data_IF_926483081631
#
_entry.id   IF_926483081631
#
_cell.length_a   1.000
_cell.length_b   1.000
_cell.length_c   1.000
_cell.angle_alpha   90.00
_cell.angle_beta   90.00
_cell.angle_gamma   90.00
#
_symmetry.space_group_name_H-M   'P 1'
#
loop_
_entity.id
_entity.type
_entity.pdbx_description
1 polymer ?
#
# COMPACT_ATOMS: atom_id res chain seq x y z
N UNK A 1 63.67 -9.92 -11.14
CA UNK A 1 63.02 -9.36 -9.69
C UNK A 1 61.94 -8.17 -10.06
N UNK A 2 61.01 -8.70 -10.47
CA UNK A 2 60.08 -7.74 -10.78
C UNK A 2 59.16 -6.97 -9.18
N UNK A 3 59.46 -6.09 -8.62
CA UNK A 3 58.73 -5.28 -7.46
C UNK A 3 57.45 -5.46 -7.17
N UNK A 4 56.83 -5.63 -5.88
CA UNK A 4 55.18 -5.77 -6.21
C UNK A 4 54.33 -4.51 -6.27
N UNK A 5 53.48 -4.64 -7.42
CA UNK A 5 52.53 -3.79 -7.67
C UNK A 5 51.26 -3.18 -6.49
N UNK A 6 52.27 -2.05 -6.15
CA UNK A 6 52.06 -1.04 -5.19
C UNK A 6 50.59 -0.51 -5.26
N UNK A 7 49.66 -1.34 -4.96
CA UNK A 7 47.58 -1.13 -5.22
C UNK A 7 47.56 -0.17 -3.74
N UNK A 8 47.81 1.14 -4.17
CA UNK A 8 47.11 2.33 -3.16
C UNK A 8 45.53 1.81 -3.02
N UNK A 9 45.28 1.40 -1.35
CA UNK A 9 43.62 1.18 -1.11
C UNK A 9 43.10 2.27 -1.18
N UNK A 10 43.70 3.42 -0.82
CA UNK A 10 43.13 5.16 -0.89
C UNK A 10 42.59 5.37 -1.92
N UNK A 11 43.02 4.97 -3.48
CA UNK A 11 42.33 5.27 -4.89
C UNK A 11 41.08 4.28 -4.85
N UNK A 12 41.15 3.40 -4.41
CA UNK A 12 39.62 2.71 -4.59
C UNK A 12 38.74 3.42 -3.52
N UNK A 13 38.95 3.90 -2.18
CA UNK A 13 37.96 4.57 -1.75
C UNK A 13 37.93 5.75 -2.46
N UNK A 14 38.51 6.51 -2.64
CA UNK A 14 38.40 7.82 -3.13
C UNK A 14 37.55 7.50 -4.39
N UNK A 15 37.62 6.42 -5.47
CA UNK A 15 36.97 6.23 -6.55
C UNK A 15 35.96 5.64 -6.07
N UNK A 16 35.32 5.09 -5.18
CA UNK A 16 33.99 4.66 -4.34
C UNK A 16 33.73 5.36 -4.24
N UNK A 17 33.63 6.67 -3.43
CA UNK A 17 33.04 7.61 -2.72
C UNK A 17 32.36 8.61 -3.79
N UNK A 18 33.14 8.99 -4.78
CA UNK A 18 33.06 9.66 -5.41
C UNK A 18 31.82 8.63 -6.80
N UNK A 19 31.79 7.65 -7.36
CA UNK A 19 31.14 7.06 -7.99
C UNK A 19 29.46 6.87 -7.16
N UNK A 20 29.77 6.84 -5.77
CA UNK A 20 28.54 6.99 -4.32
C UNK A 20 28.12 8.22 -4.85
N UNK A 21 28.90 9.48 -4.49
CA UNK A 21 27.70 10.94 -4.79
C UNK A 21 27.96 10.64 -6.30
N UNK A 22 27.94 10.25 -7.26
CA UNK A 22 27.57 10.28 -8.57
C UNK A 22 26.54 9.65 -8.96
N UNK A 23 26.36 8.54 -8.46
CA UNK A 23 25.01 7.60 -8.08
C UNK A 23 23.77 8.63 -7.19
N UNK A 24 24.06 9.20 -6.68
CA UNK A 24 23.16 9.85 -5.65
C UNK A 24 22.95 11.14 -6.17
N UNK A 25 23.55 11.98 -7.06
CA UNK A 25 23.17 12.84 -8.02
C UNK A 25 22.32 12.45 -9.32
N UNK A 26 22.32 11.26 -9.38
CA UNK A 26 21.53 11.00 -10.57
C UNK A 26 20.30 10.30 -10.22
N UNK A 27 20.51 9.53 -8.95
CA UNK A 27 19.32 9.13 -8.70
C UNK A 27 18.30 10.56 -7.75
N UNK A 28 18.68 11.43 -7.49
CA UNK A 28 17.97 13.08 -7.52
C UNK A 28 17.49 13.87 -8.31
N UNK A 29 17.97 13.17 -9.96
CA UNK A 29 18.09 14.23 -10.53
C UNK A 29 17.22 13.05 -11.67
N UNK A 30 16.70 11.61 -10.69
CA UNK A 30 15.70 10.95 -11.53
C UNK A 30 14.24 10.89 -10.29
N UNK A 31 14.95 11.42 -9.36
CA UNK A 31 13.69 11.92 -8.65
C UNK A 31 12.67 13.10 -9.41
N UNK A 32 11.49 12.59 -9.71
CA UNK A 32 10.88 14.08 -10.41
C UNK A 32 10.76 14.92 -10.08
N UNK A 33 11.05 15.78 -10.53
CA UNK A 33 10.84 18.06 -10.06
C UNK A 33 9.73 17.99 -8.93
N UNK A 34 10.29 17.96 -7.48
CA UNK A 34 9.39 18.22 -6.46
C UNK A 34 8.01 19.40 -6.59
N UNK A 35 7.19 18.97 -7.05
CA UNK A 35 5.59 19.26 -6.18
C UNK A 35 5.98 18.72 -4.96
N UNK A 36 6.26 19.69 -4.03
CA UNK A 36 6.50 19.27 -2.68
C UNK A 36 6.16 17.49 -2.12
N UNK A 37 7.45 16.88 -1.84
CA UNK A 37 7.30 15.74 -1.65
C UNK A 37 6.90 15.56 -0.15
N UNK A 38 5.57 15.77 0.11
CA UNK A 38 4.67 15.98 1.45
C UNK A 38 3.64 14.38 1.79
N UNK A 39 4.63 13.90 2.28
CA UNK A 39 3.90 12.82 3.17
C UNK A 39 2.50 12.34 3.50
N UNK A 40 1.86 12.19 2.64
CA UNK A 40 0.46 12.13 2.81
C UNK A 40 0.23 11.36 4.18
N UNK A 41 -0.59 11.69 5.39
CA UNK A 41 -1.17 11.19 6.55
C UNK A 41 -2.10 9.91 5.92
N UNK A 42 -2.51 8.80 6.32
CA UNK A 42 -3.27 7.78 6.28
C UNK A 42 -4.32 7.81 6.77
N UNK A 43 -4.89 9.03 7.75
CA UNK A 43 -5.82 9.35 8.55
C UNK A 43 -5.69 8.35 9.78
N UNK A 44 -4.70 7.81 9.80
CA UNK A 44 -4.77 6.70 11.06
C UNK A 44 -3.88 6.55 11.54
N UNK A 45 -3.09 6.97 12.64
CA UNK A 45 -2.19 7.59 13.39
C UNK A 45 -1.18 6.28 13.72
N UNK A 46 -1.88 5.42 13.99
CA UNK A 46 -0.88 3.78 13.97
C UNK A 46 -0.70 3.43 12.50
N UNK A 47 -1.56 3.32 11.28
CA UNK A 47 -0.64 3.06 10.38
C UNK A 47 0.20 4.00 9.62
N UNK A 48 0.10 5.49 10.25
CA UNK A 48 1.21 6.11 9.91
C UNK A 48 2.92 5.85 10.28
N UNK A 49 2.50 5.52 11.27
CA UNK A 49 3.70 5.29 12.63
C UNK A 49 4.22 3.73 11.82
N UNK A 50 3.57 2.56 11.57
CA UNK A 50 3.68 1.52 10.85
C UNK A 50 4.45 1.78 9.37
N UNK A 51 4.19 2.40 8.65
CA UNK A 51 4.87 3.32 7.79
C UNK A 51 5.99 3.68 7.38
N UNK A 52 7.37 3.70 6.72
CA UNK A 52 8.35 4.07 6.95
C UNK A 52 8.67 5.67 7.02
N UNK A 53 7.84 5.78 6.32
CA UNK A 53 7.89 7.33 6.15
C UNK A 53 7.49 8.20 6.80
N UNK A 54 6.00 7.50 7.92
CA UNK A 54 5.35 8.69 8.78
C UNK A 54 3.79 8.27 7.69
N UNK A 55 3.81 7.42 6.29
CA UNK A 55 2.40 7.82 5.80
C UNK A 55 2.90 7.75 5.00
N UNK A 56 1.84 8.21 3.36
CA UNK A 56 2.05 7.53 2.16
C UNK A 56 2.36 8.89 1.14
N UNK A 57 3.40 7.68 0.15
CA UNK A 57 3.75 9.34 -0.52
C UNK A 57 2.95 9.36 -2.20
N UNK A 58 2.74 10.24 -2.42
CA UNK A 58 2.28 10.49 -4.62
C UNK A 58 2.97 9.40 -4.95
N UNK A 59 2.12 8.81 -6.23
CA UNK A 59 2.54 7.97 -6.95
C UNK A 59 3.05 6.67 -6.64
N UNK A 60 2.71 5.75 -4.90
CA UNK A 60 2.81 4.91 -4.75
C UNK A 60 1.78 3.76 -5.34
N UNK A 61 2.09 2.78 -5.19
CA UNK A 61 1.53 1.47 -5.00
C UNK A 61 1.02 0.55 -3.70
N UNK A 62 0.14 0.26 -2.99
CA UNK A 62 0.27 -0.16 -1.85
C UNK A 62 -1.37 -1.18 -1.98
N UNK A 63 -0.65 -2.30 -1.40
CA UNK A 63 -1.46 -3.53 -1.51
C UNK A 63 -2.13 -4.06 -0.27
N UNK A 64 -3.40 -4.12 0.11
CA UNK A 64 -4.13 -4.37 1.04
C UNK A 64 -4.22 -5.70 0.64
N UNK A 65 -3.71 -6.94 1.49
CA UNK A 65 -4.34 -8.24 1.49
C UNK A 65 -5.08 -8.65 2.93
N UNK A 66 -5.90 -9.80 2.48
CA UNK A 66 -7.19 -10.14 3.56
C UNK A 66 -7.25 -11.70 3.09
N UNK A 67 -7.54 -12.69 4.25
CA UNK A 67 -7.81 -13.86 3.93
C UNK A 67 -9.39 -13.89 3.62
N UNK A 68 -10.21 -13.07 4.26
CA UNK A 68 -11.54 -13.28 4.56
C UNK A 68 -12.15 -11.74 3.62
N UNK A 69 -13.23 -12.08 3.10
CA UNK A 69 -14.02 -11.17 2.33
C UNK A 69 -14.80 -10.40 3.58
N UNK A 70 -14.76 -9.21 3.82
CA UNK A 70 -15.11 -8.55 5.05
C UNK A 70 -14.23 -8.32 6.15
N UNK A 71 -13.21 -8.84 6.09
CA UNK A 71 -12.06 -9.07 7.34
C UNK A 71 -11.59 -7.75 7.36
N UNK A 72 -11.90 -6.66 6.86
CA UNK A 72 -11.58 -5.13 7.23
C UNK A 72 -10.96 -4.30 6.01
N UNK A 73 -9.83 -4.93 5.46
CA UNK A 73 -8.63 -4.63 4.66
C UNK A 73 -9.93 -3.25 3.52
N UNK A 74 -10.92 -3.90 3.19
CA UNK A 74 -11.58 -2.55 2.00
C UNK A 74 -12.19 -1.38 3.12
N UNK A 75 -12.14 -1.97 4.58
CA UNK A 75 -12.85 -0.79 4.97
C UNK A 75 -11.82 0.43 5.33
N UNK A 76 -10.49 -0.23 5.85
CA UNK A 76 -9.04 0.31 6.03
C UNK A 76 -9.10 1.30 4.65
N UNK A 77 -9.03 0.08 3.89
CA UNK A 77 -8.42 1.06 2.44
C UNK A 77 -9.21 2.44 2.29
N UNK A 78 -10.67 2.19 2.29
CA UNK A 78 -11.56 3.33 1.68
C UNK A 78 -11.47 4.60 2.94
N UNK A 79 -11.53 4.41 4.30
CA UNK A 79 -10.35 4.89 5.49
C UNK A 79 -9.33 5.91 4.36
N UNK A 80 -8.33 5.62 4.22
CA UNK A 80 -7.22 6.05 3.90
C UNK A 80 -7.34 6.48 2.73
N UNK A 81 -8.42 6.32 1.33
CA UNK A 81 -8.56 6.98 0.44
C UNK A 81 -9.65 7.73 0.48
N UNK A 82 -10.81 8.33 1.46
CA UNK A 82 -11.71 9.46 1.96
C UNK A 82 -10.49 10.66 2.85
N UNK A 83 -9.25 9.87 3.56
CA UNK A 83 -8.29 10.74 3.45
C UNK A 83 -7.59 11.62 2.61
N UNK A 84 -6.97 10.66 2.15
CA UNK A 84 -6.63 11.30 0.67
C UNK A 84 -6.86 12.33 -0.25
N UNK A 85 -8.20 12.39 -0.36
CA UNK A 85 -9.14 12.96 -1.06
C UNK A 85 -9.03 14.30 -0.48
N UNK A 86 -8.74 14.58 1.14
CA UNK A 86 -8.86 15.69 1.77
C UNK A 86 -7.37 16.69 0.92
N UNK A 87 -6.65 16.00 0.88
CA UNK A 87 -5.13 16.68 -0.33
C UNK A 87 -5.52 17.04 -1.63
N UNK A 88 -6.89 17.29 -2.26
CA UNK A 88 -6.98 17.50 -3.53
C UNK A 88 -7.11 16.16 -4.29
N UNK A 89 -7.82 15.97 -5.32
CA UNK A 89 -8.06 15.05 -6.40
C UNK A 89 -9.11 14.36 -6.44
N UNK A 90 -9.70 13.38 -7.28
CA UNK A 90 -11.04 12.38 -7.41
C UNK A 90 -10.00 11.26 -6.55
N UNK A 91 -11.18 10.18 -5.93
CA UNK A 91 -11.72 8.64 -5.65
C UNK A 91 -11.69 8.19 -6.84
N UNK A 92 -10.72 7.59 -7.51
CA UNK A 92 -11.67 6.25 -8.74
C UNK A 92 -11.52 4.85 -7.87
N UNK A 93 -12.86 4.53 -8.00
CA UNK A 93 -12.91 3.27 -7.85
C UNK A 93 -13.27 1.90 -8.71
N UNK A 94 -12.52 1.37 -9.46
CA UNK A 94 -12.76 -0.07 -10.06
C UNK A 94 -13.09 -1.48 -9.37
N UNK A 95 -14.59 -1.32 -9.81
CA UNK A 95 -15.00 -2.42 -8.98
C UNK A 95 -15.62 -3.45 -10.45
N UNK A 96 -15.01 -4.16 -10.34
CA UNK A 96 -15.25 -5.21 -11.70
C UNK A 96 -16.21 -6.30 -11.16
N UNK A 97 -16.40 -6.05 -9.68
CA UNK A 97 -17.27 -7.43 -8.76
C UNK A 97 -18.52 -6.60 -8.54
N UNK A 98 -19.14 -5.41 -9.04
CA UNK A 98 -20.16 -4.70 -8.61
C UNK A 98 -20.72 -5.09 -6.96
N UNK A 99 -18.99 -4.49 -6.22
CA UNK A 99 -19.34 -5.56 -4.69
C UNK A 99 -19.04 -3.93 -4.00
N UNK A 100 -18.66 -2.90 -4.23
CA UNK A 100 -18.87 -1.75 -3.45
C UNK A 100 -19.90 -1.12 -3.25
N UNK A 101 -19.87 -0.29 -2.15
CA UNK A 101 -21.38 -0.04 -1.74
C UNK A 101 -20.78 1.33 -1.50
N UNK A 102 -21.52 2.27 -1.71
CA UNK A 102 -20.95 3.72 -1.84
C UNK A 102 -21.53 4.39 -0.43
N UNK A 103 -22.97 3.66 0.00
CA UNK A 103 -23.28 4.26 1.30
C UNK A 103 -22.51 3.83 2.73
N UNK A 104 -21.79 3.02 2.57
CA UNK A 104 -20.84 2.85 3.26
C UNK A 104 -19.55 3.42 3.79
N UNK A 105 -19.43 4.47 2.71
CA UNK A 105 -18.40 5.55 2.40
C UNK A 105 -18.67 6.62 2.67
N UNK A 106 -20.04 6.89 2.60
CA UNK A 106 -20.98 8.39 3.16
C UNK A 106 -20.67 8.38 5.01
N UNK A 107 -20.52 7.62 5.40
CA UNK A 107 -19.85 7.43 6.73
C UNK A 107 -18.77 7.83 7.34
N UNK A 108 -18.05 7.36 6.31
CA UNK A 108 -16.48 8.31 6.82
C UNK A 108 -16.06 9.43 6.06
N UNK A 109 -16.91 9.97 5.26
CA UNK A 109 -16.98 11.56 5.37
C UNK A 109 -17.44 11.57 3.66
N UNK A 110 -17.85 13.43 3.80
CA UNK A 110 -18.88 13.92 3.10
C UNK A 110 -18.60 13.92 1.76
N UNK A 111 -17.80 13.79 0.80
CA UNK A 111 -17.33 14.10 -0.34
C UNK A 111 -17.53 12.82 -1.36
N UNK A 112 -18.48 12.39 -1.44
CA UNK A 112 -19.08 10.95 -2.33
C UNK A 112 -19.00 12.11 -3.72
N UNK A 113 -19.03 13.35 -4.01
CA UNK A 113 -19.27 13.76 -5.28
C UNK A 113 -17.53 13.56 -6.04
N UNK A 114 -16.56 13.48 -5.35
CA UNK A 114 -15.65 13.26 -5.82
C UNK A 114 -15.39 12.30 -6.13
N UNK A 115 -15.95 10.83 -5.94
CA UNK A 115 -15.85 9.91 -6.05
C UNK A 115 -16.52 9.17 -7.34
N UNK A 116 -15.73 8.08 -8.59
CA UNK A 116 -16.03 7.85 -9.76
C UNK A 116 -15.80 6.53 -9.64
N UNK A 117 -17.13 6.14 -9.91
CA UNK A 117 -16.85 4.17 -9.78
C UNK A 117 -17.09 3.56 -11.36
N UNK A 118 -16.45 3.02 -11.93
CA UNK A 118 -15.97 2.26 -12.68
C UNK A 118 -16.36 0.45 -12.92
N UNK A 119 -17.14 0.44 -13.62
CA UNK A 119 -17.63 -1.27 -13.94
C UNK A 119 -17.17 -1.51 -15.25
N UNK A 120 -16.06 -2.02 -14.87
CA UNK A 120 -15.22 -2.98 -16.36
C UNK A 120 -16.03 -4.05 -16.73
N UNK A 121 -16.89 -4.24 -17.95
CA UNK A 121 -16.71 -5.66 -18.34
C UNK A 121 -15.92 -6.49 -18.14
N UNK A 122 -14.76 -6.90 -18.47
CA UNK A 122 -13.17 -7.86 -18.04
C UNK A 122 -12.66 -6.88 -17.29
N UNK A 123 -11.67 -8.32 -17.12
CA UNK A 123 -10.08 -8.27 -16.63
C UNK A 123 -9.43 -7.13 -17.24
N UNK A 124 -9.16 -6.88 -18.75
CA UNK A 124 -8.75 -6.20 -19.35
C UNK A 124 -9.27 -4.71 -19.22
N UNK A 125 -10.41 -4.72 -19.46
CA UNK A 125 -10.83 -3.47 -19.17
C UNK A 125 -10.39 -2.43 -17.83
N UNK A 126 -10.83 -3.17 -16.81
CA UNK A 126 -10.21 -2.99 -15.83
C UNK A 126 -9.07 -2.75 -15.26
N UNK A 127 -7.91 -3.46 -16.09
CA UNK A 127 -6.27 -3.46 -15.46
C UNK A 127 -6.45 -1.65 -16.53
N UNK A 128 -6.73 -1.52 -17.69
CA UNK A 128 -6.65 -0.35 -18.72
C UNK A 128 -7.54 1.02 -17.59
N UNK A 129 -8.47 0.19 -17.21
CA UNK A 129 -9.02 1.74 -16.63
C UNK A 129 -8.26 1.95 -14.93
N UNK A 130 -7.75 0.92 -14.43
CA UNK A 130 -6.55 1.11 -13.49
C UNK A 130 -5.41 2.08 -13.89
N UNK A 131 -5.15 1.72 -15.03
CA UNK A 131 -3.92 2.11 -15.59
C UNK A 131 -3.80 3.98 -15.87
N UNK A 132 -5.17 3.94 -16.52
CA UNK A 132 -5.44 5.44 -17.00
C UNK A 132 -6.17 6.04 -15.63
N UNK A 133 -6.29 5.83 -14.70
CA UNK A 133 -6.90 6.57 -13.51
C UNK A 133 -5.33 6.84 -12.58
N UNK A 134 -4.97 5.80 -12.59
CA UNK A 134 -3.49 5.89 -11.91
C UNK A 134 -2.42 7.04 -12.82
N UNK A 135 -2.65 7.19 -14.08
CA UNK A 135 -1.86 8.31 -14.60
C UNK A 135 -2.02 9.32 -15.00
N UNK A 136 -3.53 9.64 -14.54
CA UNK A 136 -4.67 11.08 -14.15
C UNK A 136 -4.00 11.96 -13.12
N UNK A 137 -3.48 13.19 -14.04
CA UNK A 137 -3.00 13.89 -12.52
C UNK A 137 -4.05 14.89 -11.18
N UNK A 138 -5.47 14.99 -11.96
CA UNK A 138 -6.92 14.90 -11.88
C UNK A 138 -7.14 13.96 -10.18
N UNK A 139 -6.40 12.92 -10.25
CA UNK A 139 -7.06 11.43 -9.65
C UNK A 139 -6.30 11.12 -7.98
N UNK A 140 -6.61 11.37 -6.69
CA UNK A 140 -5.80 11.64 -5.73
C UNK A 140 -5.55 9.83 -5.43
N UNK A 141 -6.09 9.28 -5.53
CA UNK A 141 -6.23 7.86 -5.17
C UNK A 141 -6.86 7.02 -5.71
N UNK A 142 -6.56 5.47 -6.37
CA UNK A 142 -7.72 4.71 -7.23
C UNK A 142 -7.38 3.15 -6.33
N UNK A 143 -8.69 3.14 -5.93
CA UNK A 143 -9.08 2.21 -4.99
C UNK A 143 -9.58 0.17 -5.91
N UNK A 144 -8.78 -0.69 -5.72
CA UNK A 144 -8.94 -1.26 -6.96
C UNK A 144 -9.03 -2.96 -6.17
N UNK A 145 -10.33 -3.54 -6.73
CA UNK A 145 -10.27 -5.04 -5.47
C UNK A 145 -9.40 -5.98 -7.07
N UNK A 146 -8.55 -6.35 -6.73
CA UNK A 146 -7.28 -7.39 -7.74
C UNK A 146 -7.85 -8.45 -7.05
N UNK A 147 -9.20 -8.98 -7.95
CA UNK A 147 -9.34 -10.46 -7.43
C UNK A 147 -8.87 -11.56 -8.84
N UNK A 148 -10.40 -12.75 -8.97
CA UNK A 148 -9.87 -13.76 -10.24
C UNK A 148 -10.02 -12.93 -12.04
N UNK A 149 -10.69 -11.71 -11.85
CA UNK A 149 -10.76 -11.48 -13.15
C UNK A 149 -9.36 -10.79 -13.52
N UNK A 150 -8.73 -10.51 -12.38
CA UNK A 150 -7.41 -10.04 -13.44
C UNK A 150 -6.11 -11.06 -13.20
N UNK A 151 -6.58 -12.45 -12.62
CA UNK A 151 -5.57 -13.46 -12.82
C UNK A 151 -5.20 -13.69 -13.93
N UNK A 152 -5.28 -13.58 -15.29
CA UNK A 152 -5.31 -13.43 -16.69
C UNK A 152 -4.34 -12.51 -17.14
N UNK A 153 -4.89 -11.36 -16.74
CA UNK A 153 -4.35 -10.12 -16.92
C UNK A 153 -3.23 -9.45 -16.33
N UNK A 154 -2.79 -10.05 -15.16
CA UNK A 154 -1.75 -9.67 -14.21
C UNK A 154 -0.36 -10.16 -14.53
N UNK A 155 -0.16 -10.37 -15.71
CA UNK A 155 1.58 -10.48 -15.84
C UNK A 155 2.58 -10.10 -15.31
N UNK A 156 3.47 -10.30 -15.43
CA UNK A 156 4.40 -9.63 -15.05
C UNK A 156 5.21 -8.45 -15.87
N UNK A 157 4.48 -7.97 -17.07
CA UNK A 157 4.41 -6.47 -17.24
C UNK A 157 3.50 -5.62 -16.66
N UNK A 158 2.30 -6.24 -16.20
CA UNK A 158 1.23 -5.52 -15.90
C UNK A 158 1.41 -4.63 -14.17
N UNK A 159 1.90 -4.94 -13.48
CA UNK A 159 2.29 -4.07 -12.15
C UNK A 159 3.83 -3.08 -13.01
N UNK A 160 4.31 -3.42 -13.18
CA UNK A 160 5.35 -2.30 -14.06
C UNK A 160 5.00 -1.08 -14.34
N UNK A 161 4.01 -1.42 -15.24
CA UNK A 161 3.01 -0.44 -15.95
C UNK A 161 2.26 0.15 -15.51
N UNK A 162 1.21 -0.23 -14.66
CA UNK A 162 0.86 0.42 -13.05
C UNK A 162 1.33 1.37 -12.17
N UNK A 163 2.81 0.71 -11.73
CA UNK A 163 4.25 1.80 -10.71
C UNK A 163 4.49 2.80 -12.22
N UNK A 164 4.76 2.63 -12.68
CA UNK A 164 4.89 3.90 -13.63
C UNK A 164 4.27 4.48 -14.18
N UNK A 165 2.42 4.25 -14.34
CA UNK A 165 1.44 5.83 -14.45
C UNK A 165 1.38 6.14 -13.18
N UNK A 166 1.01 5.53 -12.26
CA UNK A 166 1.32 6.11 -10.36
C UNK A 166 2.60 7.06 -10.55
N UNK A 167 3.59 6.52 -10.40
CA UNK A 167 4.56 7.49 -10.80
C UNK A 167 4.54 9.07 -11.74
N UNK A 168 3.79 8.83 -12.80
CA UNK A 168 3.87 9.55 -13.79
C UNK A 168 1.75 10.58 -13.53
N UNK A 169 1.28 9.61 -13.00
CA UNK A 169 0.42 10.87 -12.55
C UNK A 169 0.18 11.22 -11.05
N UNK A 170 0.74 10.79 -10.24
CA UNK A 170 1.11 11.39 -8.57
C UNK A 170 -0.45 10.84 -8.45
N UNK A 171 -0.72 9.48 -8.68
CA UNK A 171 -2.43 9.06 -8.02
C UNK A 171 -1.20 8.05 -7.11
N UNK A 172 -2.38 7.58 -6.08
CA UNK A 172 -1.89 6.44 -4.65
C UNK A 172 -2.73 5.57 -5.27
N UNK A 173 -2.41 4.04 -5.37
CA UNK A 173 -2.85 3.09 -5.95
C UNK A 173 -3.33 2.13 -4.95
N UNK A 174 -4.76 1.99 -4.13
CA UNK A 174 -5.24 1.20 -3.37
C UNK A 174 -5.38 0.12 -3.58
N UNK A 175 -4.36 -1.08 -3.78
CA UNK A 175 -4.77 -2.37 -4.77
C UNK A 175 -5.63 -3.94 -3.24
N UNK A 176 -6.57 -4.16 -3.60
CA UNK A 176 -7.07 -5.17 -2.83
C UNK A 176 -7.25 -6.25 -3.52
N UNK A 177 -6.70 -7.42 -2.69
CA UNK A 177 -5.97 -8.70 -2.72
C UNK A 177 -6.03 -10.01 -1.66
N UNK A 178 -6.77 -10.87 -2.20
CA UNK A 178 -7.28 -12.32 -1.16
C UNK A 178 -5.28 -12.31 -1.17
N UNK A 179 -5.55 -12.83 0.45
CA UNK A 179 -4.08 -13.19 1.47
C UNK A 179 -3.40 -14.25 0.59
N UNK A 180 -3.91 -15.17 -0.33
CA UNK A 180 -3.39 -16.27 -0.70
C UNK A 180 -2.34 -15.28 -1.63
N UNK A 181 -2.35 -14.02 -2.31
CA UNK A 181 -1.63 -13.26 -3.19
C UNK A 181 0.07 -13.33 -2.16
N UNK A 182 0.08 -13.85 -1.18
CA UNK A 182 1.12 -12.75 -0.20
C UNK A 182 2.49 -13.29 -0.77
N UNK A 183 2.58 -14.80 -1.39
CA UNK A 183 3.96 -15.32 -1.73
C UNK A 183 4.29 -15.26 -3.29
N UNK A 184 3.16 -14.63 -3.89
CA UNK A 184 3.49 -14.18 -5.11
C UNK A 184 4.37 -12.95 -5.38
N UNK A 185 5.09 -13.16 -6.63
CA UNK A 185 6.10 -11.37 -6.69
C UNK A 185 4.97 -10.49 -6.94
N UNK A 186 5.44 -9.31 -6.26
CA UNK A 186 4.97 -8.18 -6.15
C UNK A 186 5.88 -6.88 -6.62
N UNK A 187 5.66 -5.78 -7.61
CA UNK A 187 6.38 -4.44 -7.14
C UNK A 187 5.57 -3.09 -6.03
N UNK A 188 4.81 -3.39 -5.81
CA UNK A 188 4.38 -2.40 -4.62
C UNK A 188 4.90 -1.87 -4.03
N UNK A 189 4.77 -1.08 -3.69
CA UNK A 189 5.71 0.16 -2.85
C UNK A 189 5.76 -0.78 -0.97
N UNK A 190 4.54 -0.90 -1.07
CA UNK A 190 4.08 -1.52 0.68
C UNK A 190 3.11 -2.28 -0.01
N UNK A 191 2.89 -3.75 1.37
CA UNK A 191 1.95 -4.52 1.20
C UNK A 191 1.79 -4.70 3.00
N UNK A 192 0.23 -5.00 3.25
CA UNK A 192 -0.18 -4.95 4.29
C UNK A 192 -1.17 -5.70 4.54
N UNK A 193 -1.12 -6.97 5.41
CA UNK A 193 -1.51 -7.96 5.41
C UNK A 193 -2.62 -7.50 6.67
N UNK A 194 -3.92 -7.81 6.41
CA UNK A 194 -5.26 -7.57 7.22
C UNK A 194 -5.87 -8.74 7.92
N UNK A 195 -5.36 -8.96 8.86
CA UNK A 195 -6.32 -10.59 9.82
C UNK A 195 -7.54 -9.91 10.91
N UNK A 196 -8.72 -10.20 10.49
CA UNK A 196 -9.85 -10.27 12.16
C UNK A 196 -9.35 -10.55 13.11
N UNK A 197 -9.20 -9.79 13.84
CA UNK A 197 -9.32 -10.52 15.55
C UNK A 197 -10.53 -10.86 16.44
N UNK A 198 -10.58 -11.46 17.11
CA UNK A 198 -11.92 -12.10 17.79
C UNK A 198 -11.87 -11.03 18.66
N UNK A 199 -13.17 -10.14 18.51
CA UNK A 199 -13.42 -8.96 19.55
C UNK A 199 -14.09 -9.87 20.66
N UNK A 200 -13.43 -9.60 21.73
CA UNK A 200 -14.20 -10.28 23.15
C UNK A 200 -14.79 -8.67 23.59
N UNK A 201 -15.63 -8.69 23.87
CA UNK A 201 -16.76 -7.86 25.12
C UNK A 201 -17.17 -6.10 23.98
N UNK A 202 -16.60 -6.01 22.57
CA UNK A 202 -17.53 -5.09 22.06
C UNK A 202 -18.36 -5.42 20.81
N UNK A 203 -19.76 -4.78 21.61
CA UNK A 203 -21.24 -4.98 20.72
C UNK A 203 -20.70 -3.45 19.74
N UNK A 204 -19.74 -3.54 19.56
CA UNK A 204 -19.40 -1.91 18.62
C UNK A 204 -18.89 -1.96 17.22
N UNK A 205 -17.76 -2.72 17.43
CA UNK A 205 -16.60 -2.94 16.90
C UNK A 205 -15.74 -4.04 16.62
N UNK A 206 -15.12 -3.96 15.82
CA UNK A 206 -14.18 -5.31 15.42
C UNK A 206 -12.84 -5.05 15.50
N UNK A 207 -11.64 -5.85 15.87
CA UNK A 207 -10.10 -5.64 15.93
C UNK A 207 -9.77 -6.21 14.49
N UNK A 208 -8.56 -5.58 14.69
CA UNK A 208 -7.90 -6.19 13.08
C UNK A 208 -6.51 -5.56 13.48
N UNK A 209 -5.61 -6.76 13.19
CA UNK A 209 -4.36 -7.02 13.11
C UNK A 209 -3.59 -6.58 11.32
N UNK A 210 -2.83 -5.86 11.45
CA UNK A 210 -2.27 -5.00 10.36
C UNK A 210 -0.84 -5.05 10.56
N UNK A 211 -0.43 -6.01 9.93
CA UNK A 211 1.09 -6.26 9.64
C UNK A 211 1.55 -5.37 8.38
N UNK A 212 2.96 -4.88 8.29
CA UNK A 212 3.89 -4.20 7.02
C UNK A 212 4.56 -5.96 6.78
N UNK A 213 4.41 -6.65 5.83
CA UNK A 213 4.90 -7.71 5.21
C UNK A 213 5.80 -7.59 4.32
N UNK A 214 5.54 -6.35 3.36
CA UNK A 214 6.81 -6.00 2.45
C UNK A 214 6.55 -4.25 2.45
N UNK A 215 8.07 -3.94 2.02
CA UNK A 215 8.14 -2.69 2.12
C UNK A 215 9.30 -2.28 1.02
N UNK A 216 9.52 -1.53 -0.22
CA UNK A 216 10.37 -1.24 -1.14
C UNK A 216 11.52 -0.45 -0.75
N UNK A 217 12.79 -1.26 -0.90
CA UNK A 217 13.70 -0.63 -0.11
C UNK A 217 14.56 -0.22 1.17
N UNK A 218 13.61 -0.61 2.18
CA UNK A 218 13.86 -0.20 3.16
C UNK A 218 13.02 -1.62 4.64
N UNK A 219 13.66 -1.53 5.27
CA UNK A 219 13.14 -2.86 6.76
C UNK A 219 11.72 -2.66 6.59
N UNK A 220 11.48 -4.17 6.43
CA UNK A 220 9.83 -4.28 6.51
C UNK A 220 9.42 -5.12 8.42
N UNK A 221 8.71 -4.90 8.66
CA UNK A 221 8.12 -5.39 9.83
C UNK A 221 7.40 -4.34 10.61
N UNK A 222 6.51 -5.11 11.37
CA UNK A 222 5.96 -4.03 12.16
C UNK A 222 4.56 -4.52 12.10
N UNK A 223 3.93 -4.57 13.32
CA UNK A 223 2.43 -4.79 13.59
C UNK A 223 1.58 -4.33 14.26
N UNK A 224 0.80 -4.10 13.85
CA UNK A 224 -0.51 -2.98 15.00
C UNK A 224 -2.07 -3.26 14.95
N UNK A 225 -2.31 -3.13 16.08
CA UNK A 225 -4.28 -3.84 16.29
C UNK A 225 -5.07 -2.24 16.09
N UNK A 226 -5.70 -2.34 15.27
CA UNK A 226 -7.08 -1.28 14.97
C UNK A 226 -7.95 -1.96 15.56
N UNK A 227 -9.23 -0.89 16.41
CA UNK A 227 -10.31 -1.18 16.13
C UNK A 227 -11.11 -0.27 15.53
N UNK A 228 -11.98 -1.02 14.66
CA UNK A 228 -13.24 -0.31 13.45
C UNK A 228 -14.37 -0.63 14.33
N UNK A 229 -14.55 1.01 14.39
CA UNK A 229 -16.42 1.03 14.90
C UNK A 229 -17.61 0.78 13.73
N UNK A 230 -18.48 -0.55 13.47
CA UNK A 230 -19.20 -0.63 12.52
C UNK A 230 -20.37 0.54 12.64
N UNK A 231 -20.68 1.34 13.51
CA UNK A 231 -21.53 2.17 13.37
C UNK A 231 -20.93 3.77 13.04
N UNK A 232 -19.65 4.15 13.16
CA UNK A 232 -19.51 5.59 12.58
C UNK A 232 -18.54 5.11 11.76
N UNK A 233 -17.41 3.80 11.51
CA UNK A 233 -16.75 3.84 10.89
C UNK A 233 -15.05 4.23 11.28
N UNK A 234 -14.86 4.82 12.29
CA UNK A 234 -14.02 5.34 13.00
C UNK A 234 -12.87 4.08 13.13
N UNK A 235 -11.52 4.54 12.63
CA UNK A 235 -10.78 3.61 13.00
C UNK A 235 -9.87 4.18 13.93
N UNK A 236 -9.28 3.25 15.28
CA UNK A 236 -8.74 3.75 16.49
C UNK A 236 -7.56 2.24 16.76
N UNK A 237 -6.40 2.99 17.59
CA UNK A 237 -5.18 2.08 17.95
C UNK A 237 -6.35 1.34 18.76
N UNK A 238 -6.25 -0.24 19.03
CA UNK A 238 -6.60 -1.11 19.98
C UNK A 238 -5.79 -0.62 21.18
N UNK A 239 -6.18 -0.26 22.55
CA UNK A 239 -5.99 0.41 23.76
C UNK A 239 -4.80 -1.03 24.07
N UNK A 240 -3.74 -1.50 24.01
CA UNK A 240 -2.97 -2.23 24.32
C UNK A 240 -3.33 -3.45 25.74
N UNK A 241 -4.02 -3.96 25.66
CA UNK A 241 -4.45 -5.48 26.27
C UNK A 241 -3.00 -6.30 26.32
N UNK A 242 -2.05 -6.35 27.05
CA UNK A 242 -1.68 -7.10 26.74
C UNK A 242 -1.99 -8.90 27.19
N UNK A 243 -1.91 -9.55 26.45
CA UNK A 243 -1.66 -11.14 26.96
C UNK A 243 -1.13 -12.07 25.58
N UNK A 244 0.13 -12.70 26.60
CA UNK A 244 1.10 -13.18 25.69
C UNK A 244 -0.01 -14.34 24.63
N UNK A 245 1.10 -15.32 23.70
CA UNK A 245 2.01 -16.12 24.26
C UNK A 245 2.84 -16.72 22.71
N UNK A 246 3.94 -17.06 22.87
CA UNK A 246 4.54 -17.25 21.52
C UNK A 246 3.92 -18.20 20.85
N UNK A 247 3.98 -19.08 19.65
CA UNK A 247 3.53 -20.24 19.19
C UNK A 247 4.90 -20.97 19.04
N UNK A 248 4.88 -21.87 20.11
CA UNK A 248 5.32 -23.50 19.80
C UNK A 248 5.74 -23.73 18.33
N UNK A 249 7.31 -24.47 18.11
CA UNK A 249 7.68 -24.61 17.11
C UNK A 249 7.08 -25.98 17.07
N UNK A 250 6.48 -26.73 16.54
CA UNK A 250 6.30 -27.35 15.99
C UNK A 250 6.68 -28.20 15.24
N UNK A 251 8.48 -28.49 15.51
CA UNK A 251 8.68 -29.70 14.29
C UNK A 251 8.29 -31.21 15.35
N UNK A 252 7.79 -32.01 14.16
CA UNK A 252 7.47 -32.92 14.16
C UNK A 252 9.04 -34.01 13.55
N UNK A 253 8.76 -34.98 14.20
CA UNK A 253 9.47 -36.09 14.46
C UNK A 253 10.06 -36.50 13.19
N UNK A 254 11.43 -37.54 12.80
CA UNK A 254 11.50 -38.30 11.89
C UNK A 254 12.78 -38.65 12.72
#
# INVERSE_FOLDING_TARGET
MSGPKNHNPNKHSAAIEQLAQQLRRYERTLQPTAGGNGVLSTGIAALDGLLPDGGISRGMLLEWLSEKTGGGAGTLAFTVAVQLMRADGACVVIDPAASFYPPAIGKLGDDLQRMIVVHPANGGDALWALEQSLRCRGVAVVVCRLGQAFERELHHHAYRRLQLAAETGGAIGLLLRPARYRVHPTWADVRLLVEPLPTVNSSKGRQLQVELIHCRGRNCGGIVTLEIDDETGDVRLASGLATATNPVRRAAGA
#
